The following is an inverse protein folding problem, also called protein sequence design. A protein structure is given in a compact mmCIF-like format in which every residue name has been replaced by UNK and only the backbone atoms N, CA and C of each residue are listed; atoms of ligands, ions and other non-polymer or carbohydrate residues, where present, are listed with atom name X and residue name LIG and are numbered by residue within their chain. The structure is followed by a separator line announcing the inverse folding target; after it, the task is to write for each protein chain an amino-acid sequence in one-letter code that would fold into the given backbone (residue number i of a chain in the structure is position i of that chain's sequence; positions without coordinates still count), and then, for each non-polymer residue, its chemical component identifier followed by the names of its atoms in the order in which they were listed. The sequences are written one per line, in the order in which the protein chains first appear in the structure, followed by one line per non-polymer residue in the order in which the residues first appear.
data_IF_473467112168
#
_entry.id   IF_473467112168
#
_cell.length_a   1.000
_cell.length_b   1.000
_cell.length_c   1.000
_cell.angle_alpha   90.00
_cell.angle_beta   90.00
_cell.angle_gamma   90.00
#
_symmetry.space_group_name_H-M   'P 1'
#
loop_
_entity.id
_entity.type
_entity.pdbx_description
1 polymer ?
#
# COMPACT_ATOMS: atom_id res chain seq x y z
N UNK A 1 -4.55 -7.53 -9.50
CA UNK A 1 -5.62 -7.90 -8.48
C UNK A 1 -6.82 -8.34 -9.01
N UNK A 2 -7.71 -9.33 -8.51
CA UNK A 2 -8.58 -9.73 -8.55
C UNK A 2 -9.92 -8.59 -9.31
N UNK A 3 -10.99 -8.33 -10.09
CA UNK A 3 -11.35 -7.43 -10.20
C UNK A 3 -12.73 -7.52 -9.15
N UNK A 4 -13.40 -8.60 -8.69
CA UNK A 4 -14.34 -8.17 -7.59
C UNK A 4 -13.82 -8.12 -6.19
N UNK A 5 -12.40 -8.46 -6.22
CA UNK A 5 -11.43 -7.38 -4.86
C UNK A 5 -11.23 -5.80 -5.14
N UNK A 6 -11.09 -5.46 -6.16
CA UNK A 6 -10.70 -4.36 -6.47
C UNK A 6 -11.84 -3.68 -6.71
N UNK A 7 -13.00 -4.10 -6.73
CA UNK A 7 -14.61 -3.13 -6.95
C UNK A 7 -14.63 -3.05 -5.29
N UNK A 8 -14.57 -4.16 -4.33
CA UNK A 8 -14.64 -3.93 -3.23
C UNK A 8 -14.03 -2.55 -2.72
N UNK A 9 -12.54 -2.71 -2.78
CA UNK A 9 -11.53 -1.67 -2.35
C UNK A 9 -12.49 -0.32 -2.96
N UNK A 10 -12.72 -0.08 -4.22
CA UNK A 10 -12.53 0.77 -4.80
C UNK A 10 -13.98 1.67 -4.42
N UNK A 11 -15.07 1.25 -4.20
CA UNK A 11 -16.55 1.41 -2.90
C UNK A 11 -16.55 1.92 -1.87
N UNK A 12 -15.76 1.22 -1.15
CA UNK A 12 -15.07 1.75 0.47
C UNK A 12 -14.15 3.27 0.32
N UNK A 13 -13.36 2.85 -0.31
CA UNK A 13 -12.50 4.19 -0.40
C UNK A 13 -12.79 4.89 -0.93
N UNK A 14 -13.89 5.15 -1.68
CA UNK A 14 -14.75 6.15 -2.73
C UNK A 14 -13.46 6.56 -3.82
N UNK A 15 -12.92 5.31 -4.40
CA UNK A 15 -11.65 5.62 -5.54
C UNK A 15 -12.65 5.96 -7.10
N UNK A 16 -13.46 7.05 -6.68
CA UNK A 16 -14.12 8.01 -8.06
C UNK A 16 -13.37 9.29 -8.19
N UNK A 17 -13.38 9.69 -9.82
CA UNK A 17 -13.01 10.94 -10.05
C UNK A 17 -14.50 11.61 -9.79
N UNK A 18 -13.83 13.05 -8.68
CA UNK A 18 -15.14 13.85 -8.24
C UNK A 18 -15.79 14.28 -9.38
N UNK A 19 -15.46 14.62 -10.11
CA UNK A 19 -16.28 15.28 -11.14
C UNK A 19 -16.84 14.48 -12.09
N UNK A 20 -15.96 13.37 -12.76
CA UNK A 20 -16.66 12.47 -13.61
C UNK A 20 -17.73 11.51 -13.33
N UNK A 21 -17.21 11.01 -11.64
CA UNK A 21 -17.52 9.81 -11.69
C UNK A 21 -16.57 8.13 -11.98
N UNK A 22 -15.56 8.52 -12.41
CA UNK A 22 -15.20 7.42 -13.27
C UNK A 22 -14.11 6.94 -12.25
N UNK A 23 -14.08 5.64 -12.33
CA UNK A 23 -13.50 4.65 -11.49
C UNK A 23 -12.28 4.70 -11.58
N UNK A 24 -11.13 4.49 -10.84
CA UNK A 24 -9.67 4.35 -10.61
C UNK A 24 -9.64 3.22 -10.45
N UNK A 25 -8.38 2.78 -11.33
CA UNK A 25 -8.56 1.27 -11.18
C UNK A 25 -7.51 1.01 -10.35
N UNK A 26 -7.81 0.32 -9.51
CA UNK A 26 -6.92 -0.13 -8.32
C UNK A 26 -5.88 -0.79 -8.45
N UNK A 27 -5.38 -1.22 -7.40
CA UNK A 27 -3.75 -2.10 -7.75
C UNK A 27 -3.22 -2.78 -6.33
N UNK A 28 -2.78 -3.69 -6.07
CA UNK A 28 -1.59 -3.84 -4.93
C UNK A 28 -0.81 -3.07 -4.81
N UNK A 29 -0.21 -2.84 -3.65
CA UNK A 29 0.82 -1.77 -3.30
C UNK A 29 2.15 -2.33 -4.08
N UNK A 30 3.20 -1.75 -4.68
CA UNK A 30 4.01 -2.19 -5.78
C UNK A 30 5.06 -1.52 -4.68
N UNK A 31 5.60 -2.31 -4.08
CA UNK A 31 6.81 -1.81 -3.60
C UNK A 31 8.42 -1.72 -4.57
N UNK A 32 8.51 -2.07 -5.54
CA UNK A 32 9.72 -2.38 -6.07
C UNK A 32 9.62 -0.53 -6.90
N UNK A 33 8.36 -0.49 -7.34
CA UNK A 33 8.18 0.92 -7.62
C UNK A 33 8.19 2.02 -6.71
N UNK A 34 7.91 2.03 -5.64
CA UNK A 34 8.12 2.76 -4.72
C UNK A 34 9.12 2.49 -4.18
N UNK A 35 10.32 1.78 -3.88
CA UNK A 35 11.36 1.95 -3.47
C UNK A 35 12.71 2.27 -4.88
N UNK A 36 11.97 2.36 -5.56
CA UNK A 36 12.75 3.25 -7.31
C UNK A 36 12.58 4.31 -6.65
N UNK A 37 10.93 5.31 -6.78
CA UNK A 37 10.68 6.65 -6.56
C UNK A 37 11.11 7.06 -5.07
N UNK A 38 11.60 6.17 -3.72
CA UNK A 38 11.69 6.64 -2.79
C UNK A 38 13.06 7.02 -3.13
N UNK A 39 14.39 6.12 -3.72
CA UNK A 39 15.49 6.74 -4.03
C UNK A 39 15.92 7.63 -5.05
N UNK A 40 15.38 7.65 -6.02
CA UNK A 40 15.77 8.97 -7.47
C UNK A 40 14.85 9.68 -6.88
N UNK A 41 13.88 10.15 -5.62
CA UNK A 41 13.30 11.45 -5.38
C UNK A 41 13.99 11.90 -3.70
N UNK A 42 14.81 10.91 -3.17
CA UNK A 42 15.99 11.24 -1.82
C UNK A 42 14.43 11.38 -0.94
N UNK A 43 13.50 10.73 -1.09
CA UNK A 43 12.63 10.09 -0.20
C UNK A 43 12.94 9.47 0.99
N UNK A 44 12.70 10.00 2.22
CA UNK A 44 13.63 9.30 3.86
C UNK A 44 12.31 8.75 4.41
N UNK A 45 11.10 9.68 4.40
CA UNK A 45 9.87 9.37 5.51
C UNK A 45 8.33 9.19 4.28
N UNK A 46 7.83 8.32 5.04
CA UNK A 46 6.43 8.10 4.53
C UNK A 46 5.77 7.94 5.13
N UNK A 47 3.95 8.33 4.82
CA UNK A 47 2.67 8.39 5.20
C UNK A 47 2.22 7.76 4.73
N UNK A 48 1.71 6.28 5.48
CA UNK A 48 0.68 5.00 5.42
C UNK A 48 -0.42 6.04 5.84
N UNK A 49 -1.01 5.98 4.16
CA UNK A 49 -2.72 6.14 4.22
C UNK A 49 -3.65 5.50 3.94
N UNK A 50 -4.95 5.22 4.59
CA UNK A 50 -6.14 4.39 3.87
C UNK A 50 -5.41 3.13 4.76
N UNK A 51 -4.97 3.01 6.07
CA UNK A 51 -4.69 2.16 6.88
C UNK A 51 -6.27 1.14 7.34
N UNK A 52 -7.09 1.74 6.77
CA UNK A 52 -9.08 1.48 7.51
C UNK A 52 -9.03 0.55 5.87
N UNK A 53 -8.85 1.06 5.34
CA UNK A 53 -8.71 -0.33 3.78
C UNK A 53 -8.46 -1.43 3.82
N UNK A 54 -8.68 -2.45 4.40
CA UNK A 54 -8.08 -3.48 4.95
C UNK A 54 -9.71 -4.76 5.14
N UNK A 55 -9.44 -5.99 4.69
CA UNK A 55 -10.56 -6.68 4.75
C UNK A 55 -9.98 -7.85 4.97
N UNK A 56 -10.66 -8.85 5.34
CA UNK A 56 -10.34 -10.96 6.01
C UNK A 56 -9.11 -11.25 4.70
N UNK A 57 -9.03 -10.57 3.53
CA UNK A 57 -8.46 -11.19 2.62
C UNK A 57 -6.55 -10.87 3.14
N UNK A 58 -5.49 -11.70 2.85
CA UNK A 58 -4.21 -11.46 3.12
C UNK A 58 -3.66 -9.87 2.16
N UNK A 59 -3.01 -9.15 2.61
CA UNK A 59 -2.56 -7.92 2.08
C UNK A 59 -1.72 -8.42 1.20
N UNK A 60 -1.79 -8.23 -0.15
CA UNK A 60 -0.61 -8.96 -1.07
C UNK A 60 -0.14 -7.67 -1.35
N UNK A 61 1.31 -7.45 -1.39
CA UNK A 61 2.57 -6.41 -1.77
C UNK A 61 3.66 -6.74 -2.98
N UNK A 62 3.97 -5.93 -3.90
CA UNK A 62 4.39 -6.52 -5.27
C UNK A 62 6.16 -6.38 -4.57
N UNK A 63 6.78 -7.24 -4.50
CA UNK A 63 8.37 -7.45 -4.05
C UNK A 63 9.19 -7.91 -4.97
N UNK A 64 8.59 -8.08 -5.88
CA UNK A 64 9.74 -8.27 -7.02
C UNK A 64 9.07 -7.95 -8.64
N UNK A 65 9.85 -7.74 -9.54
CA UNK A 65 9.32 -8.06 -10.89
C UNK A 65 10.44 -9.13 -11.39
N UNK A 66 10.06 -10.22 -12.44
CA UNK A 66 10.29 -10.92 -12.94
C UNK A 66 10.00 -10.67 -14.71
N UNK A 67 11.08 -10.55 -15.51
CA UNK A 67 11.29 -10.61 -16.53
C UNK A 67 11.87 -12.01 -17.41
N UNK A 68 11.18 -12.47 -17.56
CA UNK A 68 10.67 -14.27 -17.82
C UNK A 68 11.54 -14.85 -16.47
N UNK A 69 12.54 -15.59 -16.63
CA UNK A 69 13.54 -16.24 -15.26
C UNK A 69 14.15 -15.29 -14.61
N UNK A 70 14.42 -13.63 -15.04
CA UNK A 70 15.27 -13.10 -14.22
C UNK A 70 14.64 -11.99 -13.21
N UNK A 71 14.84 -11.83 -12.31
CA UNK A 71 14.54 -10.78 -11.35
C UNK A 71 14.97 -9.41 -12.35
N UNK A 72 13.91 -8.49 -12.04
CA UNK A 72 14.26 -7.27 -12.84
C UNK A 72 13.98 -5.71 -11.66
N UNK A 73 14.68 -4.52 -12.18
CA UNK A 73 14.18 -3.77 -11.46
C UNK A 73 12.71 -2.29 -11.91
N UNK A 74 12.62 -1.76 -11.23
CA UNK A 74 11.58 -0.72 -12.10
C UNK A 74 11.74 0.15 -13.26
N UNK A 75 11.12 0.44 -14.17
CA UNK A 75 11.30 1.24 -15.07
C UNK A 75 9.93 1.87 -15.63
N UNK A 76 10.12 3.29 -15.76
CA UNK A 76 8.87 4.00 -16.69
C UNK A 76 8.79 3.79 -17.43
N UNK A 77 9.07 2.49 -18.14
CA UNK A 77 8.77 2.60 -19.76
C UNK A 77 7.83 1.17 -20.04
N UNK A 78 6.76 1.69 -20.56
CA UNK A 78 5.17 1.11 -20.71
C UNK A 78 5.46 -0.55 -21.32
N UNK A 79 6.83 -0.50 -22.63
CA UNK A 79 6.83 -1.71 -22.85
C UNK A 79 7.39 -2.60 -21.90
N UNK A 80 8.51 -2.12 -20.95
CA UNK A 80 8.91 -2.69 -20.33
C UNK A 80 8.04 -3.54 -19.57
N UNK A 81 6.54 -2.67 -18.66
CA UNK A 81 6.29 -3.02 -17.95
C UNK A 81 4.81 -4.20 -18.43
N UNK A 82 4.69 -4.06 -19.24
CA UNK A 82 4.01 -5.00 -20.21
C UNK A 82 4.38 -6.14 -19.98
N UNK A 83 5.48 -6.39 -20.05
CA UNK A 83 6.15 -7.90 -19.85
C UNK A 83 6.83 -8.34 -18.51
N UNK A 84 6.20 -7.33 -17.72
CA UNK A 84 7.10 -7.50 -16.39
C UNK A 84 6.08 -8.39 -15.47
N UNK A 85 6.48 -9.50 -14.94
CA UNK A 85 5.57 -10.91 -13.64
C UNK A 85 6.06 -10.04 -12.57
N UNK A 86 4.83 -9.20 -11.77
CA UNK A 86 4.84 -9.02 -10.35
C UNK A 86 5.14 -10.42 -9.11
N UNK A 87 5.72 -10.83 -8.38
CA UNK A 87 5.89 -11.41 -7.64
C UNK A 87 5.66 -10.77 -5.99
N UNK A 88 4.45 -11.08 -6.01
CA UNK A 88 3.63 -10.92 -4.30
C UNK A 88 3.97 -11.75 -3.07
N UNK A 89 4.49 -10.91 -1.94
CA UNK A 89 4.25 -11.13 -0.29
C UNK A 89 2.68 -10.84 0.23
N UNK A 90 2.48 -12.36 1.01
CA UNK A 90 1.29 -12.13 1.31
C UNK A 90 1.47 -11.32 3.05
N UNK A 91 1.09 -10.70 3.52
CA UNK A 91 1.11 -10.08 5.47
C UNK A 91 -0.30 -10.22 5.52
N UNK A 92 -0.32 -10.61 6.45
CA UNK A 92 -1.49 -10.50 7.45
C UNK A 92 -2.25 -9.56 7.28
N UNK A 93 -3.89 -9.97 7.66
CA UNK A 93 -4.31 -8.41 7.56
C UNK A 93 -4.39 -8.20 8.95
N UNK A 94 -5.05 -6.41 8.83
CA UNK A 94 -5.33 -5.98 10.71
C UNK A 94 -7.06 -6.05 10.38
N UNK A 95 -7.40 -5.63 11.34
CA UNK A 95 -8.68 -5.38 11.54
C UNK A 95 -9.52 -3.79 11.75
N UNK A 96 -10.00 -2.82 10.59
CA UNK A 96 -10.06 -1.41 10.76
C UNK A 96 -11.14 -1.04 12.15
N UNK A 97 -11.64 -1.85 12.52
CA UNK A 97 -12.62 -1.36 14.02
C UNK A 97 -11.86 -0.82 15.05
N UNK A 98 -9.99 -1.90 15.13
CA UNK A 98 -9.31 -1.39 16.41
C UNK A 98 -8.56 -0.20 15.89
N UNK A 99 -8.18 0.42 14.92
CA UNK A 99 -7.40 1.34 14.26
C UNK A 99 -7.93 2.41 14.80
N UNK A 100 -9.12 2.37 14.92
CA UNK A 100 -10.17 3.83 15.35
C UNK A 100 -10.19 4.18 17.01
N UNK A 101 -9.71 2.79 17.60
CA UNK A 101 -9.91 2.99 18.74
C UNK A 101 -8.54 3.80 19.71
N UNK A 102 -7.45 3.43 18.97
CA UNK A 102 -5.76 4.04 19.19
C UNK A 102 -5.85 5.27 18.77
N UNK A 103 -4.68 5.77 19.60
CA UNK A 103 -4.47 7.21 19.19
C UNK A 103 -2.48 7.57 19.19
N UNK A 104 -2.28 5.97 19.30
CA UNK A 104 -0.56 5.78 19.75
C UNK A 104 -0.55 4.52 18.50
N UNK A 105 0.94 4.50 18.14
CA UNK A 105 1.24 3.46 16.97
C UNK A 105 1.50 2.27 18.15
N UNK A 106 2.41 2.45 19.17
CA UNK A 106 2.30 1.06 19.56
C UNK A 106 1.68 0.36 20.44
N UNK A 107 0.21 1.19 20.42
CA UNK A 107 -0.51 0.17 20.90
C UNK A 107 -1.58 -0.13 19.48
N UNK A 108 -1.24 0.22 18.38
CA UNK A 108 -1.93 -0.69 17.13
C UNK A 108 -1.98 -1.80 17.09
N UNK A 109 -2.91 -2.73 16.46
CA UNK A 109 -2.32 -4.30 15.92
C UNK A 109 -1.05 -4.51 15.14
N UNK A 110 -0.55 -5.44 15.59
CA UNK A 110 1.13 -6.12 15.40
C UNK A 110 0.91 -6.40 14.05
N UNK A 111 -0.27 -7.00 13.34
CA UNK A 111 -0.42 -6.48 12.06
C UNK A 111 -0.48 -5.87 11.25
N UNK A 112 -0.75 -5.04 11.88
CA UNK A 112 -0.40 -3.57 11.46
C UNK A 112 1.09 -3.35 11.33
N UNK A 113 1.27 -3.26 12.36
CA UNK A 113 2.87 -2.52 12.38
C UNK A 113 3.71 -3.56 11.36
N UNK A 114 3.52 -4.25 11.65
CA UNK A 114 4.43 -6.09 10.42
C UNK A 114 3.97 -5.44 9.37
N UNK A 115 2.93 -4.40 8.72
CA UNK A 115 2.73 -3.94 7.51
C UNK A 115 3.53 -2.72 7.07
N UNK A 116 3.43 -1.94 7.98
CA UNK A 116 4.61 -0.68 7.98
C UNK A 116 6.02 -0.70 8.06
N UNK A 117 6.28 -1.55 8.97
CA UNK A 117 7.53 -1.73 9.36
C UNK A 117 8.10 -2.70 8.15
N UNK A 118 7.65 -3.33 7.19
CA UNK A 118 7.99 -4.32 6.42
C UNK A 118 7.93 -3.76 4.99
N UNK A 119 7.59 -2.50 5.23
CA UNK A 119 7.19 -1.26 3.89
C UNK A 119 8.20 -0.69 4.00
N UNK A 120 8.37 -0.31 5.21
CA UNK A 120 9.48 1.04 5.58
C UNK A 120 11.22 0.13 5.53
N UNK A 121 11.23 -1.13 5.54
CA UNK A 121 12.27 -1.65 5.78
C UNK A 121 12.75 -1.48 4.21
N UNK A 122 11.61 -2.43 3.18
CA UNK A 122 11.94 -2.49 2.09
C UNK A 122 12.08 -1.35 1.15
N UNK A 123 11.68 -0.57 1.66
CA UNK A 123 11.85 0.96 0.70
C UNK A 123 12.93 2.03 1.32
N UNK A 124 13.83 1.64 2.61
CA UNK A 124 14.56 2.30 3.10
C UNK A 124 14.50 3.75 3.56
N UNK A 125 13.21 3.46 4.63
CA UNK A 125 12.51 5.31 5.15
C UNK A 125 11.81 4.69 5.86
N UNK A 126 11.73 5.93 6.88
CA UNK A 126 11.33 6.12 8.13
C UNK A 126 9.28 6.14 8.18
N UNK A 127 8.36 5.50 8.94
CA UNK A 127 7.00 5.99 8.65
C UNK A 127 7.10 6.89 10.16
N UNK A 128 6.06 7.95 9.50
CA UNK A 128 6.11 9.37 10.42
C UNK A 128 4.74 9.49 10.46
N UNK A 129 3.74 8.77 10.31
CA UNK A 129 2.15 8.82 10.40
C UNK A 129 1.49 7.62 9.48
N UNK A 130 0.46 7.02 10.16
CA UNK A 130 -0.49 6.76 9.25
C UNK A 130 -1.97 6.97 9.41
N UNK A 131 -2.75 7.00 8.55
CA UNK A 131 -4.21 7.33 8.46
C UNK A 131 -5.08 6.42 7.96
N UNK A 132 -6.79 6.23 9.01
CA UNK A 132 -7.15 4.97 8.38
C UNK A 132 -8.48 5.80 8.76
N UNK A 133 -8.77 6.96 8.47
CA UNK A 133 -10.17 7.61 7.64
C UNK A 133 -9.67 9.07 7.03
N UNK A 134 -10.58 9.83 6.43
CA UNK A 134 -11.12 11.32 6.10
C UNK A 134 -10.71 12.30 7.23
N UNK A 135 -10.82 11.74 8.32
CA UNK A 135 -10.85 13.50 9.30
C UNK A 135 -9.72 13.23 9.82
N UNK A 136 -9.26 14.56 10.55
CA UNK A 136 -7.83 14.66 11.13
C UNK A 136 -7.71 14.05 12.28
N UNK A 137 -8.73 13.75 12.88
CA UNK A 137 -8.77 12.78 14.45
C UNK A 137 -8.24 10.97 13.64
N UNK A 138 -8.91 10.71 12.76
CA UNK A 138 -8.24 9.48 12.11
C UNK A 138 -6.84 9.55 11.66
N UNK A 139 -5.47 10.11 12.63
CA UNK A 139 -4.33 10.44 12.15
C UNK A 139 -3.59 10.11 13.19
N UNK A 140 -2.08 9.35 13.23
CA UNK A 140 -1.59 9.18 14.33
C UNK A 140 -0.59 9.25 13.70
N UNK A 141 0.71 10.08 14.74
CA UNK A 141 1.78 10.35 14.27
C UNK A 141 2.75 9.22 15.14
N UNK A 142 3.90 8.73 14.07
CA UNK A 142 4.51 7.82 14.90
C UNK A 142 5.70 9.16 15.67
#
# INVERSE_FOLDING_TARGET
MEEEYAQVIRDDAYEYGTTTGRPRDIAYMDLVMLKYFCKVSDIEELVFTHMDVVYDNPVKVCIKYMKGNKESYYRPDQEFLNDILPVYKSLKPWKKEELKEVKKYDYTQKEARDFVDYISEFTNTTPVMITFGPDRDDTIII
#
